data_IF_927563706139
#
_entry.id   IF_927563706139
#
_cell.length_a   1.000
_cell.length_b   1.000
_cell.length_c   1.000
_cell.angle_alpha   90.00
_cell.angle_beta   90.00
_cell.angle_gamma   90.00
#
_symmetry.space_group_name_H-M   'P 1'
#
loop_
_entity.id
_entity.type
_entity.pdbx_description
1 polymer ?
#
# COMPACT_ATOMS: atom_id res chain seq x y z
N UNK A 1 -59.58 -35.59 -10.77
CA UNK A 1 -58.27 -35.17 -11.09
C UNK A 1 -58.06 -34.21 -11.67
N UNK A 2 -56.32 -34.06 -11.09
CA UNK A 2 -55.82 -32.97 -12.15
C UNK A 2 -56.03 -31.18 -12.22
N UNK A 3 -55.20 -30.84 -10.72
CA UNK A 3 -53.79 -29.51 -10.25
C UNK A 3 -54.49 -28.35 -11.31
N UNK A 4 -54.65 -27.38 -10.70
CA UNK A 4 -54.27 -25.67 -11.18
C UNK A 4 -53.14 -25.74 -9.90
N UNK A 5 -51.27 -25.46 -10.18
CA UNK A 5 -50.57 -25.14 -9.19
C UNK A 5 -50.75 -23.40 -8.92
N UNK A 6 -50.57 -23.24 -7.88
CA UNK A 6 -50.16 -21.92 -7.49
C UNK A 6 -48.71 -21.69 -7.74
N UNK A 7 -48.42 -20.84 -8.76
CA UNK A 7 -47.29 -20.65 -8.76
C UNK A 7 -46.96 -19.39 -7.44
N UNK A 8 -46.12 -19.80 -6.56
CA UNK A 8 -45.33 -19.36 -5.91
C UNK A 8 -44.21 -18.28 -6.14
N UNK A 9 -44.32 -16.48 -6.50
CA UNK A 9 -43.40 -16.23 -7.19
C UNK A 9 -42.58 -15.07 -6.38
N UNK A 10 -41.60 -16.26 -5.59
CA UNK A 10 -40.77 -15.13 -4.49
C UNK A 10 -39.90 -14.29 -5.11
N UNK A 11 -39.87 -13.23 -5.42
CA UNK A 11 -39.10 -11.83 -5.77
C UNK A 11 -37.96 -12.07 -4.58
N UNK A 12 -36.96 -12.73 -4.94
CA UNK A 12 -35.72 -12.74 -4.62
C UNK A 12 -35.05 -11.55 -4.96
N UNK A 13 -35.23 -10.00 -3.89
CA UNK A 13 -34.25 -9.58 -3.83
C UNK A 13 -32.76 -9.41 -4.02
N UNK A 14 -31.76 -9.62 -5.08
CA UNK A 14 -31.04 -9.76 -5.15
C UNK A 14 -30.17 -8.47 -4.58
N UNK A 15 -29.92 -8.46 -3.49
CA UNK A 15 -28.78 -7.37 -2.77
C UNK A 15 -27.22 -7.01 -3.31
N UNK A 16 -27.45 -6.86 -4.52
CA UNK A 16 -25.96 -6.13 -5.32
C UNK A 16 -25.68 -5.06 -3.95
N UNK A 17 -24.58 -5.85 -3.04
CA UNK A 17 -23.81 -5.20 -2.70
C UNK A 17 -22.87 -4.47 -3.46
N UNK A 18 -22.70 -3.33 -4.15
CA UNK A 18 -22.20 -2.42 -4.64
C UNK A 18 -20.77 -2.40 -3.74
N UNK A 19 -19.54 -3.34 -4.01
CA UNK A 19 -18.56 -3.00 -3.21
C UNK A 19 -17.82 -1.58 -3.95
N UNK A 20 -18.19 -0.56 -3.45
CA UNK A 20 -17.44 0.65 -3.80
C UNK A 20 -15.66 0.68 -2.92
N UNK A 21 -15.16 1.13 -4.25
CA UNK A 21 -14.00 1.14 -3.65
C UNK A 21 -13.69 2.37 -2.72
N UNK A 22 -13.77 2.36 -1.19
CA UNK A 22 -13.55 3.44 -0.36
C UNK A 22 -12.57 4.57 -0.67
N UNK A 23 -12.80 5.18 -1.19
CA UNK A 23 -11.87 6.25 -1.65
C UNK A 23 -11.81 7.15 -0.37
N UNK A 24 -11.23 6.62 0.92
CA UNK A 24 -11.06 7.47 1.89
C UNK A 24 -10.02 8.61 1.73
N UNK A 25 -10.63 9.87 1.28
CA UNK A 25 -9.60 10.98 1.48
C UNK A 25 -9.32 11.56 2.87
N UNK A 26 -8.36 11.38 2.75
CA UNK A 26 -7.58 12.25 4.14
C UNK A 26 -7.28 13.59 3.97
N UNK A 27 -7.94 14.27 4.64
CA UNK A 27 -8.05 16.06 4.78
C UNK A 27 -5.98 16.37 4.80
N UNK A 28 -5.25 16.31 4.50
CA UNK A 28 -4.22 16.34 5.16
C UNK A 28 -3.09 17.30 4.71
N UNK A 29 -2.46 17.94 5.21
CA UNK A 29 -1.69 19.67 4.88
C UNK A 29 -0.76 19.25 3.44
N UNK A 30 -0.51 17.74 3.59
CA UNK A 30 0.32 17.51 2.17
C UNK A 30 -0.13 16.19 1.27
N UNK A 31 -0.17 16.22 0.36
CA UNK A 31 -0.95 14.53 -0.66
C UNK A 31 -0.16 14.03 0.22
N UNK A 32 -1.53 12.54 0.41
CA UNK A 32 -1.21 10.88 1.09
C UNK A 32 -0.45 10.34 -0.44
N UNK A 33 0.33 8.72 -0.05
CA UNK A 33 1.06 8.73 1.14
C UNK A 33 2.63 8.89 1.20
N UNK A 34 2.82 9.83 0.12
CA UNK A 34 4.29 9.70 -0.91
C UNK A 34 5.02 11.05 -0.42
N UNK A 35 6.32 11.03 -0.86
CA UNK A 35 7.27 12.27 -0.88
C UNK A 35 8.08 12.35 -2.02
N UNK A 36 8.31 13.38 -2.37
CA UNK A 36 9.07 14.33 -3.24
C UNK A 36 10.15 13.51 -3.63
N UNK A 37 10.87 12.71 -4.58
CA UNK A 37 12.03 12.27 -4.49
C UNK A 37 13.41 12.57 -4.04
N UNK A 38 13.08 14.46 -4.15
CA UNK A 38 14.19 15.31 -4.00
C UNK A 38 13.97 15.61 -2.51
N UNK A 39 13.04 15.47 -2.22
CA UNK A 39 13.18 15.85 -0.10
C UNK A 39 13.62 14.63 0.64
N UNK A 40 13.95 14.17 -0.02
CA UNK A 40 14.61 12.80 0.68
C UNK A 40 16.30 12.90 0.06
N UNK A 41 17.13 12.78 0.96
CA UNK A 41 18.65 12.58 0.32
C UNK A 41 18.79 11.21 -0.65
N UNK A 42 19.63 11.44 -1.20
CA UNK A 42 19.78 10.54 -2.19
C UNK A 42 20.58 9.43 -1.38
N UNK A 43 21.41 8.88 -0.27
CA UNK A 43 21.59 8.13 0.42
C UNK A 43 20.73 7.33 1.10
N UNK A 44 19.77 8.49 1.46
CA UNK A 44 18.61 7.79 2.33
C UNK A 44 17.73 6.78 1.11
N UNK A 45 17.70 7.30 0.40
CA UNK A 45 16.68 6.57 -1.19
C UNK A 45 17.59 5.23 -1.54
N UNK A 46 18.70 5.38 -1.23
CA UNK A 46 19.55 4.04 -1.52
C UNK A 46 19.31 3.38 -0.47
N UNK A 47 19.35 3.71 0.90
CA UNK A 47 19.54 2.66 1.85
C UNK A 47 17.71 2.01 1.69
N UNK A 48 16.88 2.64 1.25
CA UNK A 48 15.32 2.16 1.14
C UNK A 48 15.15 1.15 0.10
N UNK A 49 16.41 1.03 -1.26
CA UNK A 49 16.38 0.02 -1.72
C UNK A 49 16.61 -1.03 -0.99
N UNK A 50 18.40 -0.97 -0.35
CA UNK A 50 18.53 -2.41 0.23
C UNK A 50 17.64 -2.74 0.71
N UNK A 51 16.35 -1.88 1.75
CA UNK A 51 15.65 -2.31 2.64
C UNK A 51 14.65 -3.42 1.77
N UNK A 52 14.45 -2.68 0.80
CA UNK A 52 13.40 -3.03 -0.38
C UNK A 52 14.05 -4.82 -0.71
N UNK A 53 15.06 -4.84 -1.03
CA UNK A 53 15.48 -6.13 -1.87
C UNK A 53 15.51 -7.40 -0.86
N UNK A 54 16.45 -7.01 0.65
CA UNK A 54 16.09 -7.73 1.78
C UNK A 54 14.85 -8.04 2.22
N UNK A 55 13.62 -7.23 1.51
CA UNK A 55 11.97 -7.28 2.28
C UNK A 55 11.62 -8.58 1.11
N UNK A 56 12.31 -8.06 -0.41
CA UNK A 56 11.82 -8.76 -1.35
C UNK A 56 12.11 -10.54 -0.98
N UNK A 57 13.74 -10.46 -0.81
CA UNK A 57 14.23 -11.83 -0.70
C UNK A 57 13.28 -12.66 0.24
N UNK A 58 13.15 -11.96 1.55
CA UNK A 58 12.15 -12.84 2.99
C UNK A 58 10.84 -13.10 2.59
N UNK A 59 10.17 -12.24 1.78
CA UNK A 59 8.78 -12.82 1.34
C UNK A 59 8.70 -13.98 0.15
N UNK A 60 10.23 -13.79 -0.33
CA UNK A 60 9.70 -14.96 -1.34
C UNK A 60 10.64 -16.25 -0.74
N UNK A 61 10.79 -15.92 0.34
CA UNK A 61 11.36 -17.69 1.26
C UNK A 61 11.81 -18.66 0.50
N UNK A 62 11.66 -19.72 0.67
CA UNK A 62 12.46 -20.63 -0.12
C UNK A 62 12.15 -20.92 -2.14
N UNK A 63 11.21 -20.21 -1.77
CA UNK A 63 11.08 -20.33 -3.22
C UNK A 63 12.16 -19.09 -4.12
N UNK A 64 13.63 -19.29 -3.56
CA UNK A 64 14.64 -19.02 -4.34
C UNK A 64 14.85 -17.73 -5.24
N UNK A 65 15.51 -17.01 -4.40
CA UNK A 65 16.09 -15.50 -5.19
C UNK A 65 15.48 -14.89 -5.57
N UNK A 66 15.88 -13.61 -5.93
CA UNK A 66 15.05 -12.54 -6.64
C UNK A 66 15.31 -12.73 -8.06
N UNK A 67 14.37 -12.44 -8.72
CA UNK A 67 14.48 -12.99 -10.24
C UNK A 67 15.05 -11.35 -11.33
N UNK A 68 16.51 -11.60 -10.89
CA UNK A 68 17.75 -10.78 -11.09
C UNK A 68 16.88 -10.38 -12.69
N UNK A 69 16.06 -10.78 -13.24
CA UNK A 69 15.39 -9.63 -14.68
C UNK A 69 14.80 -8.39 -14.12
N UNK A 70 13.71 -8.33 -13.18
CA UNK A 70 12.46 -8.22 -12.80
C UNK A 70 12.36 -7.26 -11.29
N UNK A 71 13.31 -7.26 -10.37
CA UNK A 71 13.19 -6.71 -9.14
C UNK A 71 14.56 -5.39 -9.38
N UNK A 72 13.47 -4.18 -9.47
CA UNK A 72 13.97 -2.76 -9.73
C UNK A 72 13.38 -1.73 -8.14
N UNK A 73 14.61 -1.15 -8.29
CA UNK A 73 14.40 -0.41 -7.33
C UNK A 73 15.31 1.14 -7.15
N UNK A 74 14.30 2.17 -8.19
CA UNK A 74 14.89 2.98 -8.67
C UNK A 74 14.13 4.08 -7.82
N UNK A 75 15.75 4.61 -7.25
CA UNK A 75 16.15 5.76 -6.24
C UNK A 75 15.95 7.32 -6.71
N UNK A 76 15.64 7.18 -7.92
CA UNK A 76 15.47 8.68 -8.79
C UNK A 76 13.85 9.08 -8.76
N UNK A 77 12.90 7.86 -9.21
CA UNK A 77 11.95 7.33 -9.33
C UNK A 77 10.80 7.46 -8.02
N UNK A 78 11.70 6.78 -7.31
CA UNK A 78 10.83 5.84 -5.97
C UNK A 78 9.76 5.01 -6.47
N UNK A 79 10.37 4.16 -7.39
CA UNK A 79 10.00 2.92 -7.68
C UNK A 79 9.97 1.68 -7.80
N UNK A 80 9.53 0.51 -7.70
CA UNK A 80 10.18 -0.59 -7.54
C UNK A 80 9.06 -2.06 -7.95
N UNK A 81 9.59 -2.88 -7.59
CA UNK A 81 9.30 -4.26 -7.96
C UNK A 81 9.85 -5.10 -7.68
N UNK A 82 9.06 -6.62 -7.18
CA UNK A 82 8.89 -7.51 -6.27
C UNK A 82 8.80 -8.66 -6.90
N UNK A 83 9.67 -9.22 -7.41
CA UNK A 83 9.55 -10.85 -8.33
C UNK A 83 9.70 -11.72 -8.16
N UNK A 84 9.86 -12.83 -7.72
CA UNK A 84 10.12 -14.07 -7.32
C UNK A 84 10.37 -14.82 -8.36
N UNK A 85 11.66 -15.86 -8.23
CA UNK A 85 11.86 -16.64 -9.21
C UNK A 85 10.85 -17.94 -10.31
N UNK A 86 9.84 -18.34 -9.37
CA UNK A 86 8.58 -19.03 -9.92
C UNK A 86 8.09 -18.27 -10.59
N UNK A 87 8.12 -16.73 -10.84
CA UNK A 87 6.99 -16.21 -11.83
C UNK A 87 5.94 -15.35 -10.43
N UNK A 88 6.05 -15.45 -9.19
CA UNK A 88 5.33 -14.72 -8.29
C UNK A 88 5.46 -13.22 -8.26
N UNK A 89 4.60 -12.41 -8.92
CA UNK A 89 4.67 -10.60 -8.37
C UNK A 89 4.19 -10.88 -6.80
N UNK A 90 4.78 -9.98 -6.10
CA UNK A 90 5.03 -9.57 -4.42
C UNK A 90 4.81 -8.09 -4.82
N UNK A 91 4.89 -7.41 -5.76
CA UNK A 91 5.25 -5.74 -5.98
C UNK A 91 4.05 -5.76 -4.62
N UNK A 92 2.71 -5.71 -5.17
CA UNK A 92 1.52 -5.47 -3.78
C UNK A 92 1.40 -5.22 -2.43
N UNK A 93 2.38 -6.86 -2.69
CA UNK A 93 2.45 -7.05 -1.16
C UNK A 93 3.43 -6.72 -0.09
N UNK A 94 4.56 -5.45 -1.17
CA UNK A 94 5.71 -5.08 -0.55
C UNK A 94 4.96 -3.86 0.45
N UNK A 95 3.48 -2.84 0.03
CA UNK A 95 3.36 -1.96 0.77
C UNK A 95 2.40 -2.44 2.02
N UNK A 96 2.12 -3.38 2.43
CA UNK A 96 1.75 -3.81 3.43
C UNK A 96 2.75 -3.92 4.66
N UNK A 97 4.14 -3.88 4.67
CA UNK A 97 5.34 -3.92 5.15
C UNK A 97 5.93 -2.67 5.40
N UNK A 98 6.32 -2.51 7.26
CA UNK A 98 6.86 -1.41 7.38
C UNK A 98 8.22 -0.98 7.00
N UNK A 99 9.35 -2.36 6.89
CA UNK A 99 10.63 -2.09 6.79
C UNK A 99 11.30 -2.33 5.57
N UNK A 100 10.49 -1.39 4.47
CA UNK A 100 11.00 -2.16 2.91
C UNK A 100 10.30 -0.90 2.35
N UNK A 101 10.94 -0.39 1.25
CA UNK A 101 10.48 0.74 0.21
C UNK A 101 9.19 1.54 0.66
N UNK A 102 8.27 1.16 0.15
CA UNK A 102 7.23 1.76 0.29
C UNK A 102 6.43 2.08 1.96
N UNK A 103 6.86 1.27 3.10
CA UNK A 103 6.98 1.48 4.21
C UNK A 103 7.68 2.99 4.54
N UNK A 104 8.90 2.65 4.44
CA UNK A 104 9.85 3.83 4.60
C UNK A 104 9.64 4.89 4.05
N UNK A 105 8.90 4.98 2.68
CA UNK A 105 8.15 5.85 2.25
C UNK A 105 6.89 6.78 2.97
N UNK A 106 6.18 5.77 3.55
CA UNK A 106 5.30 6.14 4.04
C UNK A 106 5.58 6.75 5.51
N UNK A 107 6.37 6.36 6.48
CA UNK A 107 7.06 6.67 7.23
C UNK A 107 7.93 8.28 7.10
N UNK A 108 8.31 8.20 6.07
CA UNK A 108 8.69 9.84 6.13
C UNK A 108 7.86 10.86 5.46
N UNK A 109 6.56 10.33 4.66
CA UNK A 109 5.47 11.09 4.46
C UNK A 109 4.99 11.38 6.03
N UNK A 110 4.92 10.61 6.91
CA UNK A 110 3.96 10.65 8.09
C UNK A 110 4.88 12.30 8.95
N UNK A 111 6.05 11.91 8.74
CA UNK A 111 6.94 13.06 9.60
C UNK A 111 6.59 13.92 8.74
N UNK A 112 6.81 14.37 7.70
CA UNK A 112 6.48 15.40 6.81
C UNK A 112 5.03 16.28 6.91
N UNK A 113 4.03 15.27 7.18
CA UNK A 113 3.02 15.57 7.25
C UNK A 113 2.79 16.07 8.97
N UNK A 114 3.08 15.60 9.37
CA UNK A 114 3.11 16.62 10.86
C UNK A 114 3.81 17.38 10.96
N UNK A 115 5.28 17.29 9.99
CA UNK A 115 5.82 19.08 10.30
C UNK A 115 4.98 20.07 9.74
N UNK A 116 4.43 19.47 8.25
CA UNK A 116 3.35 20.77 7.30
C UNK A 116 1.98 21.07 8.55
N UNK A 117 1.65 20.31 9.38
CA UNK A 117 0.67 20.56 10.06
C UNK A 117 0.57 22.12 10.96
N UNK A 118 1.92 22.50 11.42
CA UNK A 118 2.14 23.73 12.22
C UNK A 118 1.59 23.37 13.27
N UNK A 119 1.66 22.31 14.34
CA UNK A 119 0.92 21.88 15.50
C UNK A 119 -0.97 22.12 15.51
N UNK A 120 -1.14 22.11 14.03
CA UNK A 120 -3.23 22.12 14.33
C UNK A 120 -3.11 20.64 14.66
N UNK A 121 -4.25 20.57 15.98
CA UNK A 121 -4.14 18.95 16.30
C UNK A 121 -5.12 18.14 15.29
N UNK A 122 -6.38 18.99 14.35
CA UNK A 122 -7.18 18.13 13.34
C UNK A 122 -6.34 18.17 12.36
N UNK A 123 -5.66 18.23 11.78
CA UNK A 123 -4.39 18.38 10.71
C UNK A 123 -3.31 17.03 11.40
N UNK A 124 -2.60 17.16 12.38
CA UNK A 124 -2.09 16.01 13.16
C UNK A 124 -3.07 14.64 13.01
N UNK A 125 -4.19 15.18 13.23
CA UNK A 125 -5.09 14.21 13.86
C UNK A 125 -5.70 13.34 11.95
N UNK A 126 -5.69 13.80 11.30
CA UNK A 126 -5.53 13.05 9.79
C UNK A 126 -4.49 12.59 9.13
N UNK A 127 -2.88 12.99 9.73
CA UNK A 127 -1.93 12.52 9.09
C UNK A 127 -1.76 11.23 10.12
N UNK A 128 -2.28 11.37 10.91
CA UNK A 128 -2.50 10.05 11.79
C UNK A 128 -3.46 8.78 11.33
N UNK A 129 -4.48 9.22 11.19
CA UNK A 129 -5.60 8.82 10.27
C UNK A 129 -5.16 7.93 8.98
N UNK A 130 -4.28 8.45 8.31
CA UNK A 130 -4.13 8.50 6.49
C UNK A 130 -2.94 7.25 6.89
N UNK A 131 -1.80 7.73 8.03
CA UNK A 131 -0.55 6.88 8.14
C UNK A 131 -1.56 5.11 8.91
N UNK A 132 -2.23 5.24 9.20
CA UNK A 132 -2.53 4.08 10.24
C UNK A 132 -3.85 2.91 8.92
N UNK A 133 -3.92 3.87 8.29
CA UNK A 133 -5.01 2.96 7.04
C UNK A 133 -4.17 2.59 5.72
N UNK A 134 -3.32 3.69 5.22
CA UNK A 134 -2.55 3.26 4.02
C UNK A 134 -1.16 3.33 4.55
N UNK A 135 -0.61 3.40 5.67
CA UNK A 135 1.07 2.51 5.59
C UNK A 135 0.34 0.97 5.86
N UNK A 136 1.48 0.27 5.49
CA UNK A 136 1.57 -1.43 5.89
C UNK A 136 2.02 -1.37 7.58
N UNK A 137 1.27 -2.22 8.40
CA UNK A 137 1.86 -2.51 9.47
C UNK A 137 2.29 -4.00 9.78
N UNK A 138 2.51 -4.91 8.66
CA UNK A 138 3.22 -5.66 9.36
C UNK A 138 5.25 -5.56 9.56
N UNK A 139 5.82 -6.04 10.39
CA UNK A 139 7.29 -6.25 10.71
C UNK A 139 7.88 -7.85 10.17
#
# INVERSE_FOLDING_TARGET
>A
VMYLSILVITALLALIASVGSQNTSYDTPIPCCSVPVNSVPADQRASWCVAQENSCFELCGDQGSLSSKVNVCDDTTLDFTCKCTNDTDITSKMSEYQQNFPGLICISWFDACINASSSDAGAQFQCVQARDNECGNKT
#
